data_IF_579384143606
#
_entry.id   IF_579384143606
#
_cell.length_a   1.000
_cell.length_b   1.000
_cell.length_c   1.000
_cell.angle_alpha   90.00
_cell.angle_beta   90.00
_cell.angle_gamma   90.00
#
_symmetry.space_group_name_H-M   'P 1'
#
loop_
_entity.id
_entity.type
_entity.pdbx_description
1 polymer ?
#
# COMPACT_ATOMS: atom_id res chain seq x y z
N UNK A 1 -20.52 -5.96 7.68
CA UNK A 1 -19.70 -4.53 7.96
C UNK A 1 -18.74 -4.38 6.81
N UNK A 2 -18.03 -3.70 7.04
CA UNK A 2 -16.78 -3.69 5.89
C UNK A 2 -15.49 -3.70 6.67
N UNK A 3 -14.57 -4.03 6.13
CA UNK A 3 -13.32 -3.91 7.03
C UNK A 3 -12.66 -3.66 6.06
N UNK A 4 -11.45 -2.16 6.23
CA UNK A 4 -10.89 -1.31 5.07
C UNK A 4 -9.02 -1.73 5.53
N UNK A 5 -8.48 -2.10 4.69
CA UNK A 5 -6.97 -2.24 4.42
C UNK A 5 -6.53 -1.35 3.64
N UNK A 6 -6.32 0.32 4.06
CA UNK A 6 -6.47 1.02 3.40
C UNK A 6 -4.71 1.67 2.99
N UNK A 7 -3.75 0.41 3.23
CA UNK A 7 -2.76 0.71 2.55
C UNK A 7 -2.12 -0.76 1.94
N UNK A 8 -2.52 -1.61 0.93
CA UNK A 8 -2.35 -2.93 0.56
C UNK A 8 -1.20 -2.54 -0.66
N UNK A 9 -0.09 -3.17 -0.75
CA UNK A 9 0.81 -3.65 -2.42
C UNK A 9 0.43 -5.35 -2.76
N UNK A 10 0.12 -5.14 -4.23
CA UNK A 10 -0.11 -5.89 -4.81
C UNK A 10 0.64 -6.02 -6.40
N UNK A 11 1.92 -6.55 -6.61
CA UNK A 11 2.70 -6.47 -7.79
C UNK A 11 3.50 -8.09 -7.55
N UNK A 12 4.00 -8.35 -9.20
CA UNK A 12 4.51 -9.21 -9.57
C UNK A 12 6.02 -8.67 -9.25
N UNK A 13 7.35 -9.81 -9.62
CA UNK A 13 8.67 -9.64 -9.97
C UNK A 13 9.23 -8.62 -10.97
N UNK A 14 8.14 -8.34 -11.68
CA UNK A 14 8.20 -7.55 -13.43
C UNK A 14 8.29 -6.31 -12.72
N UNK A 15 7.97 -5.78 -11.84
CA UNK A 15 7.51 -4.22 -11.43
C UNK A 15 8.52 -3.52 -10.78
N UNK A 16 8.87 -4.40 -9.28
CA UNK A 16 9.90 -3.63 -8.66
C UNK A 16 11.33 -3.35 -9.18
N UNK A 17 12.27 -2.39 -9.22
CA UNK A 17 13.40 -2.12 -9.91
C UNK A 17 14.71 -3.22 -9.21
N UNK A 18 14.86 -4.66 -9.57
CA UNK A 18 15.20 -5.66 -8.86
C UNK A 18 16.36 -4.92 -8.11
N UNK A 19 17.57 -4.17 -8.84
CA UNK A 19 18.62 -4.08 -8.31
C UNK A 19 18.18 -3.20 -6.49
N UNK A 20 17.29 -2.25 -6.52
CA UNK A 20 16.72 -1.92 -5.78
C UNK A 20 16.16 -2.53 -4.49
N UNK A 21 14.72 -3.58 -4.89
CA UNK A 21 14.72 -4.70 -4.35
C UNK A 21 16.11 -5.60 -3.59
N UNK A 22 16.74 -6.01 -4.35
CA UNK A 22 18.14 -6.53 -3.50
C UNK A 22 18.71 -6.06 -3.01
N UNK A 23 18.95 -4.69 -2.86
CA UNK A 23 19.70 -3.60 -1.38
C UNK A 23 18.45 -3.82 -0.77
N UNK A 24 17.11 -3.71 -0.61
CA UNK A 24 16.64 -4.04 0.18
C UNK A 24 16.29 -5.47 1.36
N UNK A 25 16.58 -6.71 0.13
CA UNK A 25 15.83 -8.27 1.00
C UNK A 25 16.76 -8.66 1.40
N UNK A 26 17.91 -7.73 1.84
CA UNK A 26 19.82 -8.08 2.15
C UNK A 26 20.10 -9.41 0.69
N UNK A 27 21.08 -8.92 0.22
CA UNK A 27 21.65 -9.63 -1.24
C UNK A 27 22.06 -11.55 -0.98
N UNK A 28 22.31 -12.01 0.73
CA UNK A 28 23.09 -12.45 1.24
C UNK A 28 22.15 -13.60 1.09
N UNK A 29 20.22 -13.24 1.43
CA UNK A 29 19.39 -14.90 0.90
C UNK A 29 20.15 -15.38 -0.33
N UNK A 30 20.54 -14.85 -1.88
CA UNK A 30 21.22 -15.50 -2.78
C UNK A 30 22.60 -16.07 -2.47
N UNK A 31 23.47 -16.28 -1.43
CA UNK A 31 23.82 -17.18 -1.21
C UNK A 31 23.59 -18.63 -0.96
N UNK A 32 22.61 -19.22 -0.51
CA UNK A 32 22.21 -20.18 -0.62
C UNK A 32 22.43 -20.89 -2.04
N UNK A 33 22.38 -20.24 -3.19
CA UNK A 33 22.36 -20.99 -4.27
C UNK A 33 23.88 -20.48 -5.18
N UNK A 34 25.31 -20.48 -3.94
CA UNK A 34 26.29 -20.28 -4.06
C UNK A 34 27.15 -21.07 -3.11
N UNK A 35 28.15 -21.45 -3.77
CA UNK A 35 29.49 -22.62 -3.11
C UNK A 35 29.90 -22.16 -1.67
N UNK A 36 29.38 -20.81 -1.21
CA UNK A 36 29.57 -20.35 0.09
C UNK A 36 27.82 -20.54 0.91
N UNK A 37 27.50 -21.61 0.42
CA UNK A 37 25.93 -22.01 1.26
C UNK A 37 26.27 -22.10 2.84
N UNK A 38 27.55 -22.78 3.21
CA UNK A 38 28.18 -22.72 4.80
C UNK A 38 28.06 -21.41 5.49
N UNK A 39 28.39 -20.76 4.96
CA UNK A 39 28.25 -19.33 5.52
C UNK A 39 26.56 -18.21 5.65
N UNK A 40 25.99 -19.03 4.36
CA UNK A 40 24.23 -18.63 4.79
C UNK A 40 23.93 -19.07 6.10
N UNK A 41 24.08 -20.09 6.81
CA UNK A 41 24.34 -21.12 8.07
C UNK A 41 24.39 -20.14 9.29
N UNK A 42 24.96 -19.09 8.81
CA UNK A 42 24.60 -18.34 10.31
C UNK A 42 23.98 -16.73 10.08
N UNK A 43 22.77 -17.27 9.03
CA UNK A 43 21.82 -16.31 8.48
C UNK A 43 20.17 -17.26 9.95
N UNK A 44 19.99 -16.04 10.31
CA UNK A 44 18.82 -16.75 10.96
C UNK A 44 17.48 -17.25 10.65
N UNK A 45 17.32 -18.91 10.58
CA UNK A 45 16.58 -19.64 9.57
C UNK A 45 15.09 -18.88 9.33
N UNK A 46 14.19 -18.53 10.45
CA UNK A 46 13.02 -17.45 10.15
C UNK A 46 13.53 -15.97 9.12
N UNK A 47 14.73 -15.65 8.98
CA UNK A 47 14.80 -13.99 8.22
C UNK A 47 14.97 -14.82 6.82
N UNK A 48 15.60 -16.09 6.38
CA UNK A 48 15.05 -16.58 5.01
C UNK A 48 13.92 -17.19 4.36
N UNK A 49 13.16 -17.98 5.57
CA UNK A 49 11.90 -18.30 5.35
C UNK A 49 10.80 -17.24 5.03
N UNK A 50 11.26 -15.95 5.31
CA UNK A 50 10.36 -14.29 5.70
C UNK A 50 10.47 -14.01 3.87
N UNK A 51 12.00 -13.91 3.59
CA UNK A 51 11.87 -13.86 1.91
C UNK A 51 11.36 -15.03 1.25
N UNK A 52 11.72 -16.11 1.53
CA UNK A 52 11.35 -16.71 0.47
C UNK A 52 9.88 -17.15 0.76
N UNK A 53 8.71 -16.72 1.64
CA UNK A 53 7.63 -16.70 1.95
C UNK A 53 7.26 -15.26 0.90
N UNK A 54 8.05 -13.98 0.95
CA UNK A 54 7.92 -12.43 -0.19
C UNK A 54 7.75 -13.69 -1.46
N UNK A 55 8.73 -13.76 -1.91
CA UNK A 55 9.36 -14.34 -3.21
C UNK A 55 8.08 -15.57 -4.06
N UNK A 56 7.68 -15.99 -3.12
CA UNK A 56 6.54 -17.29 -3.18
C UNK A 56 5.46 -16.24 -3.55
N UNK A 57 5.19 -15.03 -2.93
CA UNK A 57 3.85 -14.51 -3.13
C UNK A 57 4.07 -13.80 -4.24
N UNK A 58 5.28 -13.64 -4.66
CA UNK A 58 5.45 -12.51 -5.93
C UNK A 58 5.44 -12.56 -7.07
N UNK A 59 5.93 -14.48 -7.25
CA UNK A 59 5.88 -15.38 -8.32
C UNK A 59 4.42 -15.86 -8.99
N UNK A 60 3.65 -15.38 -7.97
CA UNK A 60 2.09 -15.64 -8.61
C UNK A 60 1.73 -14.21 -9.98
N UNK A 61 0.60 -14.46 -10.15
CA UNK A 61 0.32 -13.76 -10.94
C UNK A 61 -0.85 -12.92 -9.98
N UNK A 62 -1.13 -11.39 -10.37
CA UNK A 62 -2.01 -10.94 -8.66
C UNK A 62 -3.54 -11.12 -8.40
N UNK A 63 -3.76 -12.19 -9.54
CA UNK A 63 -5.21 -12.81 -9.61
C UNK A 63 -5.04 -14.39 -8.20
N UNK A 64 -4.03 -15.27 -9.18
CA UNK A 64 -3.38 -15.80 -7.86
C UNK A 64 -2.90 -15.90 -6.86
N UNK A 65 -2.42 -14.48 -6.49
CA UNK A 65 -2.15 -13.71 -4.92
C UNK A 65 -3.72 -13.53 -3.97
N UNK A 66 -3.97 -12.79 -4.77
CA UNK A 66 -5.27 -12.57 -4.01
C UNK A 66 -6.40 -14.10 -3.64
N UNK A 67 -6.18 -14.75 -4.41
CA UNK A 67 -6.56 -16.21 -4.21
C UNK A 67 -6.34 -16.87 -3.26
N UNK A 68 -5.18 -16.74 -3.36
CA UNK A 68 -4.29 -17.66 -1.95
C UNK A 68 -4.10 -17.09 -0.96
N UNK A 69 -4.31 -15.36 -0.63
CA UNK A 69 -4.67 -14.83 0.35
C UNK A 69 -6.15 -15.33 0.95
N UNK A 70 -6.77 -15.14 0.53
CA UNK A 70 -8.34 -15.20 0.56
C UNK A 70 -7.98 -16.68 0.96
N UNK A 71 -7.79 -17.91 0.69
CA UNK A 71 -7.57 -19.40 1.28
C UNK A 71 -7.21 -19.35 2.19
N UNK A 72 -6.17 -18.38 2.83
CA UNK A 72 -5.16 -18.48 3.46
C UNK A 72 -5.69 -18.09 5.40
N UNK A 73 -6.54 -16.83 4.93
CA UNK A 73 -7.50 -16.59 5.73
C UNK A 73 -9.02 -17.18 6.12
N UNK A 74 -9.48 -18.14 5.15
CA UNK A 74 -10.60 -19.10 5.55
C UNK A 74 -9.93 -20.09 5.92
N UNK A 75 -8.90 -21.42 5.86
CA UNK A 75 -8.21 -22.28 5.97
C UNK A 75 -7.89 -21.93 7.41
N UNK A 76 -7.35 -20.78 7.75
CA UNK A 76 -6.74 -20.74 9.31
C UNK A 76 -7.79 -19.70 10.23
N UNK A 77 -8.89 -19.88 10.06
CA UNK A 77 -9.80 -20.13 11.06
C UNK A 77 -9.68 -18.02 11.08
N UNK A 78 -8.94 -16.97 10.18
CA UNK A 78 -9.04 -15.91 10.35
C UNK A 78 -9.93 -15.21 9.88
N UNK A 79 -11.29 -16.06 9.45
CA UNK A 79 -12.35 -15.78 8.60
C UNK A 79 -13.10 -17.06 9.23
N UNK A 80 -14.17 -16.56 9.19
CA UNK A 80 -15.28 -17.60 9.90
C UNK A 80 -16.68 -17.38 9.58
N UNK A 81 -17.07 -18.59 8.97
CA UNK A 81 -18.54 -18.58 8.03
C UNK A 81 -18.66 -17.30 6.96
N UNK A 82 -17.25 -17.23 6.75
CA UNK A 82 -17.58 -16.15 4.94
C UNK A 82 -17.13 -14.94 6.14
N UNK A 83 -16.77 -14.68 7.18
CA UNK A 83 -16.71 -13.08 7.93
C UNK A 83 -15.26 -12.85 8.47
N UNK A 84 -14.45 -11.55 8.37
CA UNK A 84 -13.67 -11.57 9.08
C UNK A 84 -13.97 -11.28 10.43
N UNK A 85 -13.64 -11.50 11.23
CA UNK A 85 -13.87 -11.48 12.88
C UNK A 85 -12.40 -10.56 13.54
N UNK A 86 -13.06 -9.52 13.77
CA UNK A 86 -11.99 -8.68 14.75
C UNK A 86 -12.32 -8.37 16.16
N UNK A 87 -11.92 -8.91 17.23
CA UNK A 87 -12.55 -8.85 18.28
C UNK A 87 -14.12 -9.02 18.79
N UNK A 88 -15.26 -8.49 18.81
CA UNK A 88 -16.18 -9.16 18.59
C UNK A 88 -17.19 -8.14 17.31
N UNK A 89 -16.17 -7.23 16.73
CA UNK A 89 -16.35 -6.71 15.44
C UNK A 89 -16.70 -8.26 14.15
N UNK A 90 -17.54 -7.97 13.56
CA UNK A 90 -18.11 -9.37 12.24
C UNK A 90 -17.94 -8.53 10.80
N UNK A 91 -16.93 -8.79 9.99
CA UNK A 91 -17.30 -8.16 8.37
C UNK A 91 -17.64 -8.80 7.62
N UNK A 92 -18.50 -9.00 6.83
CA UNK A 92 -18.27 -9.51 5.60
C UNK A 92 -17.77 -9.26 4.30
N UNK A 93 -17.11 -8.01 3.96
CA UNK A 93 -15.96 -7.47 2.91
C UNK A 93 -14.84 -7.05 3.84
N UNK A 94 -13.61 -7.38 3.40
CA UNK A 94 -12.26 -6.69 3.47
C UNK A 94 -12.12 -5.89 2.56
N UNK A 95 -12.36 -4.79 2.08
CA UNK A 95 -12.07 -3.89 1.17
C UNK A 95 -10.67 -3.54 1.35
N UNK A 96 -9.93 -3.70 0.23
CA UNK A 96 -8.30 -3.70 -0.13
C UNK A 96 -7.86 -2.21 -0.92
N UNK A 97 -6.94 -1.57 -0.89
CA UNK A 97 -6.68 -0.11 -1.69
C UNK A 97 -4.80 -0.84 -2.35
N UNK A 98 -5.09 -1.56 -3.33
CA UNK A 98 -3.64 -1.69 -3.98
C UNK A 98 -2.80 -0.66 -3.82
N UNK A 99 -1.76 -0.13 -3.43
CA UNK A 99 -1.12 0.94 -3.59
C UNK A 99 -0.04 0.77 -4.82
N UNK A 100 -0.47 1.46 -5.96
CA UNK A 100 0.54 1.13 -6.93
C UNK A 100 1.58 1.98 -7.12
N UNK A 101 3.06 1.76 -7.46
CA UNK A 101 4.05 2.32 -7.49
C UNK A 101 4.60 2.81 -9.06
N UNK A 102 4.82 4.36 -9.54
CA UNK A 102 5.29 4.42 -10.64
C UNK A 102 6.93 4.70 -10.72
N UNK A 103 7.32 3.25 -10.86
CA UNK A 103 8.89 3.32 -10.70
C UNK A 103 9.24 3.84 -12.11
N UNK A 104 8.81 4.43 -13.29
CA UNK A 104 8.69 5.24 -14.45
C UNK A 104 10.06 5.01 -15.03
N UNK A 105 10.24 5.95 -16.30
CA UNK A 105 11.58 5.65 -17.05
C UNK A 105 12.46 6.57 -16.24
N UNK A 106 12.88 5.81 -15.32
CA UNK A 106 14.32 6.31 -14.55
C UNK A 106 15.54 5.78 -14.84
N UNK A 107 16.86 6.21 -15.95
CA UNK A 107 17.57 6.02 -16.79
C UNK A 107 18.97 5.83 -15.37
N UNK A 108 18.13 4.66 -14.21
CA UNK A 108 18.85 4.45 -13.56
C UNK A 108 20.09 3.43 -14.32
N UNK A 109 21.34 3.86 -14.39
CA UNK A 109 22.50 3.67 -14.87
C UNK A 109 23.08 3.09 -14.06
N UNK A 110 23.66 1.85 -14.42
CA UNK A 110 23.95 1.19 -13.30
C UNK A 110 25.41 0.64 -14.30
N UNK A 111 26.91 0.96 -13.63
CA UNK A 111 28.04 0.58 -13.73
C UNK A 111 28.13 -0.88 -14.41
N UNK A 112 27.26 -1.30 -15.10
CA UNK A 112 27.80 -2.81 -15.93
C UNK A 112 27.45 -3.01 -17.17
N UNK A 113 27.64 -4.04 -17.59
CA UNK A 113 28.01 -4.04 -19.56
C UNK A 113 26.52 -3.94 -20.27
N UNK A 114 25.41 -4.03 -19.65
CA UNK A 114 24.23 -3.45 -20.10
C UNK A 114 23.61 -2.53 -19.39
N UNK A 115 24.23 -1.26 -20.03
CA UNK A 115 24.44 0.27 -19.56
C UNK A 115 22.71 0.48 -19.61
N UNK A 116 21.72 -0.05 -20.27
CA UNK A 116 20.47 0.24 -20.43
C UNK A 116 19.66 0.19 -19.68
N UNK A 117 19.02 0.77 -18.60
CA UNK A 117 18.46 0.51 -17.50
C UNK A 117 16.80 0.22 -18.18
N UNK A 118 16.25 -1.06 -17.52
CA UNK A 118 14.58 -1.61 -17.97
C UNK A 118 14.05 -0.53 -17.56
N UNK A 119 13.09 -0.32 -19.07
CA UNK A 119 11.84 0.69 -18.56
C UNK A 119 10.46 -0.23 -18.13
N UNK A 120 10.11 0.57 -17.37
CA UNK A 120 9.11 0.21 -15.78
C UNK A 120 7.43 1.20 -16.02
N UNK A 121 6.72 1.46 -16.98
CA UNK A 121 6.02 1.76 -17.62
C UNK A 121 4.98 1.33 -16.51
N UNK A 122 4.42 2.41 -15.19
CA UNK A 122 3.11 2.04 -14.40
C UNK A 122 1.54 1.57 -15.31
N UNK A 123 1.61 1.62 -16.91
CA UNK A 123 1.19 1.13 -17.65
C UNK A 123 0.85 -0.42 -17.53
N UNK A 124 2.17 -1.08 -17.30
CA UNK A 124 2.12 -2.62 -16.89
C UNK A 124 1.71 -3.21 -15.84
N UNK A 125 2.08 -2.20 -14.63
CA UNK A 125 1.15 -2.66 -13.20
C UNK A 125 -0.05 -2.30 -13.23
N UNK A 126 -0.88 -1.41 -13.95
CA UNK A 126 -2.23 -1.48 -13.90
C UNK A 126 -3.09 -2.38 -14.52
N UNK A 127 -2.61 -2.55 -16.16
CA UNK A 127 -2.78 -4.07 -16.70
C UNK A 127 -2.48 -5.20 -15.82
N UNK A 128 -1.60 -5.55 -15.14
CA UNK A 128 -1.16 -6.84 -14.07
C UNK A 128 -3.04 -6.61 -13.16
N UNK A 129 -2.79 -5.93 -12.27
CA UNK A 129 -3.55 -5.47 -11.11
C UNK A 129 -4.93 -5.66 -11.42
N UNK A 130 -5.37 -5.15 -12.59
CA UNK A 130 -7.06 -5.18 -12.88
C UNK A 130 -7.00 -6.64 -13.68
N UNK A 131 -6.61 -6.89 -14.59
CA UNK A 131 -6.46 -8.55 -15.00
C UNK A 131 -6.70 -9.27 -14.20
N UNK A 132 -5.69 -9.22 -12.44
CA UNK A 132 -5.53 -9.91 -11.29
C UNK A 132 -6.85 -9.95 -10.82
N UNK A 133 -7.53 -9.12 -10.61
CA UNK A 133 -8.93 -8.39 -9.95
C UNK A 133 -9.92 -9.16 -10.22
N UNK A 134 -9.95 -9.21 -11.89
CA UNK A 134 -10.79 -9.42 -12.65
C UNK A 134 -11.06 -11.24 -12.56
N UNK A 135 -9.86 -11.59 -12.73
CA UNK A 135 -9.31 -13.17 -12.34
C UNK A 135 -9.94 -13.55 -11.15
N UNK A 136 -10.00 -13.15 -9.55
CA UNK A 136 -9.71 -13.17 -8.85
C UNK A 136 -11.43 -13.28 -8.69
N UNK A 137 -12.22 -12.11 -9.03
CA UNK A 137 -13.90 -12.06 -8.99
C UNK A 137 -14.21 -13.07 -9.93
N UNK A 138 -13.40 -14.02 -10.93
CA UNK A 138 -14.61 -15.14 -11.48
C UNK A 138 -13.82 -16.25 -10.60
N UNK A 139 -12.78 -16.52 -10.18
CA UNK A 139 -12.20 -17.60 -10.10
C UNK A 139 -11.71 -17.97 -8.38
N UNK A 140 -11.56 -19.04 -7.41
CA UNK A 140 -10.98 -19.36 -6.46
C UNK A 140 -10.22 -19.95 -6.79
N UNK A 141 -9.20 -20.37 -5.06
CA UNK A 141 -8.41 -21.30 -4.75
C UNK A 141 -9.13 -22.52 -4.13
N UNK A 142 -9.15 -23.57 -4.28
CA UNK A 142 -9.72 -24.92 -3.89
C UNK A 142 -8.74 -25.83 -3.31
N UNK A 143 -8.71 -26.17 -2.24
CA UNK A 143 -7.63 -27.72 -1.70
C UNK A 143 -8.63 -28.87 -2.34
N UNK A 144 -7.89 -29.68 -3.02
CA UNK A 144 -8.24 -30.84 -3.45
C UNK A 144 -7.38 -32.30 -3.12
N UNK A 145 -8.17 -33.24 -2.19
CA UNK A 145 -7.33 -33.79 -1.58
C UNK A 145 -7.10 -35.55 -2.82
N UNK A 146 -5.87 -35.89 -3.11
CA UNK A 146 -5.73 -36.83 -3.93
C UNK A 146 -6.25 -37.88 -3.75
N UNK A 147 -6.54 -39.12 -4.85
CA UNK A 147 -6.59 -40.42 -4.22
C UNK A 147 -5.43 -41.16 -2.68
N UNK A 148 -3.91 -40.34 -3.16
CA UNK A 148 -2.91 -40.98 -2.34
C UNK A 148 -3.22 -39.87 -1.24
N UNK A 149 -3.97 -39.36 -0.73
CA UNK A 149 -4.42 -38.53 0.30
C UNK A 149 -3.41 -37.02 0.63
N UNK A 150 -2.90 -36.78 -0.37
CA UNK A 150 -1.99 -35.95 -0.37
C UNK A 150 -2.58 -34.34 -0.73
N UNK A 151 -2.44 -33.45 -0.84
CA UNK A 151 -3.21 -32.05 -1.14
C UNK A 151 -2.42 -31.65 -2.25
N UNK A 152 -3.65 -30.99 -3.10
CA UNK A 152 -3.01 -30.20 -3.98
C UNK A 152 -4.64 -28.94 -4.41
N UNK A 153 -3.89 -28.28 -5.10
CA UNK A 153 -4.15 -26.54 -5.07
C UNK A 153 -5.03 -26.77 -6.63
N UNK A 154 -6.24 -26.17 -6.90
CA UNK A 154 -6.79 -26.01 -7.93
C UNK A 154 -7.72 -24.36 -7.99
N UNK A 155 -7.50 -23.57 -9.15
CA UNK A 155 -7.80 -22.72 -9.61
C UNK A 155 -9.46 -23.32 -10.29
N UNK A 156 -10.40 -22.71 -9.58
CA UNK A 156 -11.74 -22.99 -10.55
C UNK A 156 -12.96 -21.84 -10.34
N UNK A 157 -13.77 -21.96 -11.19
CA UNK A 157 -15.06 -20.49 -11.41
C UNK A 157 -15.02 -20.68 -9.90
N UNK A 158 -15.10 -19.34 -9.71
CA UNK A 158 -15.89 -18.88 -8.15
C UNK A 158 -17.28 -19.10 -8.01
N UNK A 159 -17.46 -20.12 -6.97
CA UNK A 159 -18.98 -20.73 -6.33
C UNK A 159 -19.25 -19.89 -4.95
N UNK A 160 -18.31 -19.27 -4.60
CA UNK A 160 -18.36 -18.83 -2.79
C UNK A 160 -18.18 -17.29 -3.20
N UNK A 161 -19.16 -16.75 -2.35
CA UNK A 161 -18.97 -14.85 -2.13
C UNK A 161 -17.06 -14.60 -2.20
N UNK A 162 -16.69 -13.81 -3.04
CA UNK A 162 -15.52 -13.51 -2.46
C UNK A 162 -15.39 -12.24 -1.39
N UNK A 163 -14.47 -12.56 -0.14
CA UNK A 163 -14.42 -11.79 0.81
C UNK A 163 -13.69 -10.33 0.07
N UNK A 164 -12.64 -10.10 -0.77
CA UNK A 164 -12.25 -8.64 -0.74
C UNK A 164 -13.00 -8.31 -1.76
N UNK A 165 -13.12 -7.09 -1.34
CA UNK A 165 -13.37 -6.09 -2.80
C UNK A 165 -12.00 -5.08 -2.53
N UNK A 166 -11.50 -5.31 -3.86
CA UNK A 166 -10.17 -4.02 -4.64
C UNK A 166 -9.88 -2.88 -5.42
N UNK A 167 -9.80 -2.27 -4.22
CA UNK A 167 -9.74 -0.55 -5.30
C UNK A 167 -8.45 -0.03 -5.12
N UNK A 168 -7.57 0.26 -6.05
CA UNK A 168 -6.32 -0.11 -7.02
C UNK A 168 -6.25 1.47 -6.74
N UNK A 169 -5.01 2.18 -5.72
CA UNK A 169 -4.54 3.50 -6.38
C UNK A 169 -3.83 3.52 -7.36
N UNK A 170 -3.68 4.77 -8.12
CA UNK A 170 -3.53 4.85 -9.46
C UNK A 170 -1.84 5.25 -8.50
N UNK A 171 -0.44 4.80 -8.64
CA UNK A 171 0.90 5.14 -8.91
C UNK A 171 0.93 6.47 -9.96
N UNK A 172 1.77 7.88 -8.95
CA UNK A 172 1.81 8.79 -9.78
C UNK A 172 3.21 9.59 -9.54
N UNK A 173 4.11 9.70 -10.40
CA UNK A 173 4.77 10.20 -10.45
C UNK A 173 5.59 11.05 -11.58
N UNK A 174 5.18 12.95 -11.10
CA UNK A 174 4.67 13.67 -12.00
C UNK A 174 5.99 14.24 -12.72
N UNK A 175 7.05 13.80 -12.00
CA UNK A 175 8.67 13.60 -12.47
C UNK A 175 8.38 12.89 -13.99
N UNK A 176 7.73 11.94 -13.92
CA UNK A 176 8.00 10.89 -15.50
C UNK A 176 6.89 11.68 -16.38
N UNK A 177 6.19 12.82 -16.17
CA UNK A 177 5.74 13.70 -17.24
C UNK A 177 6.05 14.86 -17.51
N UNK A 178 6.15 15.64 -18.72
CA UNK A 178 6.25 16.39 -19.42
C UNK A 178 6.15 18.10 -18.46
N UNK A 179 4.83 18.33 -18.82
CA UNK A 179 4.23 19.36 -18.44
C UNK A 179 2.80 19.15 -17.57
N UNK A 180 2.01 20.10 -16.63
CA UNK A 180 1.27 20.08 -15.74
C UNK A 180 -0.25 19.67 -16.73
N UNK A 181 -0.52 20.63 -18.11
CA UNK A 181 -1.56 19.84 -19.24
C UNK A 181 -1.51 18.61 -19.00
N UNK A 182 0.12 17.65 -19.13
CA UNK A 182 -0.23 16.13 -19.70
C UNK A 182 -0.91 15.35 -18.03
N UNK A 183 -0.24 15.88 -16.96
CA UNK A 183 -0.68 15.16 -15.79
C UNK A 183 -2.14 15.58 -15.61
N UNK A 184 -2.88 16.45 -16.13
CA UNK A 184 -4.01 16.93 -16.63
C UNK A 184 -4.87 15.89 -17.38
N UNK A 185 -4.54 15.64 -18.00
CA UNK A 185 -5.05 14.80 -19.14
C UNK A 185 -5.25 13.11 -18.31
N UNK A 186 -4.01 12.89 -17.82
CA UNK A 186 -3.89 11.44 -17.22
C UNK A 186 -5.04 11.67 -16.50
N UNK A 187 -5.04 12.28 -15.30
CA UNK A 187 -6.18 12.53 -14.40
C UNK A 187 -7.77 12.49 -14.91
N UNK A 188 -7.88 13.35 -15.75
CA UNK A 188 -9.05 13.59 -16.46
C UNK A 188 -9.64 12.38 -17.01
N UNK A 189 -8.59 11.31 -17.84
CA UNK A 189 -8.90 9.92 -18.22
C UNK A 189 -9.23 9.02 -17.43
N UNK A 190 -9.15 9.35 -15.92
CA UNK A 190 -9.30 8.04 -14.93
C UNK A 190 -10.44 8.87 -13.77
N UNK A 191 -10.36 9.73 -14.01
CA UNK A 191 -10.71 10.75 -12.66
C UNK A 191 -11.99 11.81 -13.01
N UNK A 192 -12.40 12.14 -14.77
CA UNK A 192 -13.02 13.20 -14.78
C UNK A 192 -14.87 12.43 -14.46
N UNK A 193 -15.27 11.29 -14.04
CA UNK A 193 -16.27 10.83 -13.50
C UNK A 193 -16.55 10.46 -12.22
N UNK A 194 -14.94 10.84 -11.56
CA UNK A 194 -14.84 10.33 -9.92
C UNK A 194 -15.58 11.45 -9.19
N UNK A 195 -16.24 10.34 -8.62
CA UNK A 195 -17.21 11.25 -7.28
C UNK A 195 -16.87 11.12 -5.88
N UNK A 196 -15.97 10.04 -5.81
CA UNK A 196 -16.10 9.35 -4.39
C UNK A 196 -16.94 8.34 -3.76
N UNK A 197 -17.92 7.90 -4.62
CA UNK A 197 -19.33 7.31 -4.17
C UNK A 197 -18.73 5.38 -4.28
N UNK A 198 -18.50 4.87 -2.87
CA UNK A 198 -18.87 3.26 -2.89
C UNK A 198 -19.42 2.60 -3.86
N UNK A 199 -20.23 3.26 -4.03
CA UNK A 199 -21.41 1.73 -5.03
C UNK A 199 -20.48 2.32 -6.89
N UNK A 200 -19.88 3.31 -6.91
CA UNK A 200 -19.37 3.42 -8.16
C UNK A 200 -18.36 2.43 -8.50
N UNK A 201 -17.87 2.48 -7.44
CA UNK A 201 -16.42 1.20 -7.44
C UNK A 201 -17.29 -0.11 -7.48
N UNK A 202 -17.67 -0.72 -6.89
CA UNK A 202 -18.68 -1.39 -6.64
C UNK A 202 -18.87 -1.82 -7.95
N UNK A 203 -19.80 -1.39 -8.53
CA UNK A 203 -20.52 -1.13 -10.06
C UNK A 203 -19.16 -1.90 -10.82
N UNK A 204 -17.64 -1.47 -11.10
CA UNK A 204 -17.07 -1.53 -11.78
C UNK A 204 -15.99 -2.67 -11.36
N UNK A 205 -16.30 -3.25 -10.30
CA UNK A 205 -15.25 -4.63 -10.06
C UNK A 205 -15.47 -5.69 -10.77
N UNK A 206 -14.16 -6.20 -10.76
CA UNK A 206 -13.83 -7.28 -11.90
C UNK A 206 -14.09 -7.39 -13.24
N UNK A 207 -14.89 -5.39 -13.75
CA UNK A 207 -15.20 -5.42 -15.25
C UNK A 207 -14.10 -5.32 -16.27
N UNK A 208 -12.37 -4.67 -15.66
CA UNK A 208 -11.50 -5.33 -16.74
C UNK A 208 -11.52 -5.58 -17.63
N UNK A 209 -11.52 -5.79 -18.74
CA UNK A 209 -11.45 -6.53 -19.94
C UNK A 209 -10.37 -6.79 -20.17
N UNK A 210 -8.94 -5.78 -20.41
CA UNK A 210 -7.95 -5.75 -20.91
C UNK A 210 -7.43 -4.72 -21.50
N UNK A 211 -8.40 -3.50 -22.19
CA UNK A 211 -8.19 -2.82 -22.93
C UNK A 211 -7.94 -1.30 -21.65
N UNK A 212 -6.86 -0.71 -21.60
CA UNK A 212 -6.92 0.49 -20.93
C UNK A 212 -7.39 1.59 -21.73
N UNK A 213 -7.64 1.59 -22.82
CA UNK A 213 -7.79 2.76 -23.79
C UNK A 213 -9.21 2.80 -23.32
N UNK A 214 -9.96 2.19 -23.13
CA UNK A 214 -11.58 1.97 -22.79
C UNK A 214 -11.76 2.56 -21.81
N UNK A 215 -10.90 1.89 -20.24
CA UNK A 215 -10.74 2.28 -18.98
C UNK A 215 -11.13 3.80 -18.94
N UNK A 216 -12.24 4.01 -18.03
CA UNK A 216 -12.53 5.44 -17.81
C UNK A 216 -12.67 5.54 -16.49
N UNK A 217 -13.90 6.52 -15.83
CA UNK A 217 -13.79 6.40 -14.26
C UNK A 217 -14.14 5.33 -13.32
N UNK A 218 -13.72 5.87 -12.21
CA UNK A 218 -14.37 5.41 -11.02
C UNK A 218 -13.55 3.65 -10.89
N UNK A 219 -12.43 3.52 -11.68
CA UNK A 219 -11.47 1.97 -11.38
C UNK A 219 -10.41 2.36 -10.45
N UNK A 220 -9.98 3.34 -10.51
CA UNK A 220 -9.25 3.99 -9.20
C UNK A 220 -9.50 4.51 -7.85
N UNK A 221 -9.08 4.34 -6.60
CA UNK A 221 -9.99 4.64 -5.63
C UNK A 221 -9.43 5.77 -5.14
N UNK A 222 -8.03 5.86 -5.48
CA UNK A 222 -7.43 7.44 -4.92
C UNK A 222 -5.76 7.12 -6.10
N UNK A 223 -4.96 8.13 -5.75
CA UNK A 223 -3.82 8.65 -6.17
C UNK A 223 -2.71 8.17 -5.13
N UNK A 224 -1.42 7.31 -5.25
CA UNK A 224 -0.22 6.90 -4.82
C UNK A 224 0.82 7.61 -5.16
N UNK A 225 1.44 8.36 -3.92
CA UNK A 225 2.71 9.11 -4.18
C UNK A 225 3.91 8.44 -3.55
N UNK A 226 4.63 8.39 -4.23
CA UNK A 226 6.06 7.46 -3.42
C UNK A 226 7.43 8.07 -3.65
N UNK A 227 7.50 9.15 -2.71
CA UNK A 227 9.06 10.12 -2.61
C UNK A 227 9.93 9.01 -2.69
N UNK A 228 10.31 8.12 -2.20
CA UNK A 228 11.44 7.11 -2.83
C UNK A 228 12.29 7.11 -3.75
N UNK A 229 11.18 7.14 -5.20
CA UNK A 229 11.43 6.65 -6.23
C UNK A 229 11.46 7.64 -6.83
N UNK A 230 11.64 9.11 -6.53
CA UNK A 230 12.43 10.58 -7.16
C UNK A 230 10.67 11.29 -7.28
N UNK A 231 9.57 11.09 -6.59
CA UNK A 231 8.30 11.89 -6.44
C UNK A 231 8.98 13.38 -5.78
N UNK A 232 8.94 14.45 -5.72
CA UNK A 232 9.20 15.53 -5.05
C UNK A 232 7.88 16.01 -4.40
N UNK A 233 7.36 16.32 -3.38
CA UNK A 233 5.56 16.41 -2.73
C UNK A 233 5.55 18.22 -2.86
N UNK A 234 6.85 19.07 -3.21
CA UNK A 234 7.31 20.40 -3.63
C UNK A 234 8.48 20.93 -4.41
N UNK A 235 8.81 20.84 -5.43
CA UNK A 235 10.07 21.45 -6.26
C UNK A 235 10.27 22.30 -6.32
N UNK A 236 11.54 22.88 -6.14
CA UNK A 236 11.37 24.24 -6.43
C UNK A 236 11.31 25.15 -7.37
N UNK A 237 12.09 24.22 -8.74
CA UNK A 237 12.00 24.63 -10.01
C UNK A 237 10.59 24.93 -10.61
N UNK A 238 9.97 26.00 -10.89
CA UNK A 238 8.68 26.33 -11.51
C UNK A 238 7.91 25.10 -12.82
N UNK A 239 8.45 24.99 -13.38
CA UNK A 239 8.31 23.97 -14.68
C UNK A 239 7.55 22.28 -13.62
N UNK A 240 8.70 22.02 -12.79
CA UNK A 240 8.55 21.08 -11.79
C UNK A 240 7.06 21.56 -11.04
N UNK A 241 7.18 22.07 -10.19
CA UNK A 241 5.89 22.69 -9.82
C UNK A 241 4.89 23.05 -10.08
N UNK A 242 4.61 23.36 -11.26
CA UNK A 242 3.66 22.99 -12.23
C UNK A 242 2.65 21.82 -12.46
N UNK A 243 3.77 20.63 -12.63
CA UNK A 243 2.76 19.65 -12.71
C UNK A 243 2.22 19.27 -11.39
N UNK A 244 3.30 19.27 -9.80
CA UNK A 244 2.51 18.74 -8.72
C UNK A 244 1.23 20.00 -8.29
N UNK A 245 1.33 21.19 -8.64
CA UNK A 245 0.38 21.75 -8.39
C UNK A 245 -0.71 21.67 -9.49
N UNK A 246 -0.85 20.93 -10.95
CA UNK A 246 -2.23 20.91 -11.71
C UNK A 246 -2.38 19.57 -10.62
N UNK A 247 -1.91 18.10 -10.51
CA UNK A 247 -2.30 17.20 -9.61
C UNK A 247 -3.13 17.69 -8.46
N UNK A 248 -2.30 18.30 -7.61
CA UNK A 248 -3.06 18.54 -6.18
C UNK A 248 -4.65 19.66 -6.09
N UNK A 249 -4.84 20.32 -7.35
CA UNK A 249 -5.85 21.17 -7.65
C UNK A 249 -6.92 20.37 -8.46
N UNK A 250 -6.17 19.10 -9.40
CA UNK A 250 -7.52 18.37 -9.36
C UNK A 250 -8.13 17.22 -8.62
N UNK A 251 -7.13 16.94 -7.56
CA UNK A 251 -7.18 16.09 -5.99
C UNK A 251 -8.33 16.74 -5.20
N UNK A 252 -7.93 18.07 -5.19
CA UNK A 252 -8.83 18.82 -4.00
C UNK A 252 -10.18 19.13 -4.84
N UNK A 253 -10.77 19.16 -6.04
CA UNK A 253 -11.64 19.44 -6.96
C UNK A 253 -12.72 18.41 -6.83
N UNK A 254 -11.76 17.11 -7.49
CA UNK A 254 -12.60 16.12 -7.16
C UNK A 254 -12.71 15.40 -5.57
N UNK A 255 -12.49 15.63 -4.62
CA UNK A 255 -12.24 15.25 -3.68
C UNK A 255 -11.17 13.44 -3.15
N UNK A 256 -10.55 13.93 -4.20
CA UNK A 256 -9.92 12.15 -4.43
C UNK A 256 -8.67 12.06 -3.41
N UNK A 257 -8.96 10.85 -2.65
CA UNK A 257 -7.59 10.73 -1.43
C UNK A 257 -6.05 10.62 -1.93
N UNK A 258 -4.83 10.78 -1.55
CA UNK A 258 -3.99 10.92 -1.91
C UNK A 258 -3.13 10.02 -0.94
N UNK A 259 -2.09 8.71 -1.11
CA UNK A 259 -1.82 8.35 -0.07
C UNK A 259 0.07 8.47 -0.72
N UNK A 260 0.42 9.67 0.71
CA UNK A 260 2.13 9.55 0.50
C UNK A 260 3.26 8.31 0.91
N UNK A 261 3.62 8.04 0.85
CA UNK A 261 5.13 7.31 1.62
C UNK A 261 5.60 8.17 2.64
N UNK A 262 5.68 7.89 3.68
CA UNK A 262 6.07 8.34 4.77
C UNK A 262 7.00 8.18 6.02
N UNK A 263 8.22 7.28 5.72
CA UNK A 263 9.28 6.51 6.64
C UNK A 263 10.33 6.42 6.27
N UNK A 264 11.23 6.11 6.65
CA UNK A 264 13.14 6.39 6.09
C UNK A 264 13.42 5.12 5.58
N UNK A 265 12.38 4.14 5.23
CA UNK A 265 12.72 2.95 4.39
C UNK A 265 11.99 2.59 3.03
N UNK A 266 11.60 1.64 2.52
CA UNK A 266 11.09 1.56 1.44
C UNK A 266 11.82 1.04 -0.43
N UNK A 267 11.42 1.31 -1.27
CA UNK A 267 12.36 1.08 -2.81
C UNK A 267 13.01 2.50 -2.74
N UNK A 268 14.05 2.81 -2.50
CA UNK A 268 14.52 4.10 -2.41
C UNK A 268 15.54 3.78 -4.19
N UNK A 269 15.10 5.08 -4.79
CA UNK A 269 15.93 5.03 -6.29
C UNK A 269 16.45 6.52 -6.30
N UNK A 270 16.34 7.60 -5.67
CA UNK A 270 17.11 8.52 -5.66
C UNK A 270 18.07 9.07 -4.37
N UNK A 271 18.82 9.73 -4.65
CA UNK A 271 19.42 10.41 -3.62
C UNK A 271 19.17 11.22 -2.37
N UNK A 272 18.01 11.72 -2.96
CA UNK A 272 17.21 13.24 -2.09
C UNK A 272 15.77 12.25 -1.57
N UNK A 273 15.67 10.94 -1.60
CA UNK A 273 14.74 10.03 -1.19
C UNK A 273 14.56 10.40 0.42
N UNK A 274 14.82 11.04 1.07
CA UNK A 274 14.92 11.28 2.49
C UNK A 274 13.71 12.65 2.60
N UNK A 275 14.99 13.23 1.72
CA UNK A 275 13.87 15.23 1.62
C UNK A 275 12.76 15.16 1.39
N UNK A 276 12.58 14.10 0.47
CA UNK A 276 11.31 13.73 -0.55
C UNK A 276 10.61 13.46 0.12
N UNK A 277 10.90 12.26 1.35
CA UNK A 277 9.96 11.61 2.24
C UNK A 277 9.43 12.22 3.67
N UNK A 278 10.44 13.25 3.54
CA UNK A 278 10.06 14.30 4.63
C UNK A 278 8.65 15.03 5.21
N UNK A 279 7.61 14.80 6.21
CA UNK A 279 6.38 15.35 5.64
C UNK A 279 6.64 16.85 5.81
N UNK A 280 7.58 17.66 6.25
CA UNK A 280 8.03 19.22 6.53
C UNK A 280 8.01 19.54 4.80
N UNK A 281 7.67 18.66 4.00
CA UNK A 281 7.68 18.98 1.83
C UNK A 281 6.40 19.23 1.91
N UNK A 282 5.25 18.72 2.98
CA UNK A 282 3.64 19.15 3.17
C UNK A 282 3.53 20.10 2.97
N UNK A 283 4.24 20.83 4.14
CA UNK A 283 3.33 22.00 4.96
C UNK A 283 3.35 23.05 3.73
N UNK A 284 3.99 23.35 2.57
CA UNK A 284 3.56 24.28 1.05
C UNK A 284 2.27 24.32 0.92
N UNK A 285 2.22 22.87 0.47
CA UNK A 285 1.51 22.02 0.20
C UNK A 285 -0.09 22.12 0.45
N UNK A 286 -0.03 21.53 1.77
CA UNK A 286 -1.31 21.81 2.64
C UNK A 286 -2.10 23.07 3.34
N UNK A 287 -0.51 23.86 3.15
CA UNK A 287 -1.17 25.87 3.35
C UNK A 287 -2.22 26.16 1.81
N UNK A 288 -1.23 25.76 0.68
CA UNK A 288 -1.99 25.79 -0.92
C UNK A 288 -3.47 25.39 -1.13
N UNK A 289 -3.16 24.16 -0.75
CA UNK A 289 -4.08 23.22 -1.17
C UNK A 289 -4.97 22.44 0.74
N UNK A 290 -5.86 23.08 1.42
CA UNK A 290 -6.17 22.91 2.84
C UNK A 290 -7.23 22.12 2.99
N UNK A 291 -7.63 21.61 1.87
CA UNK A 291 -8.91 20.55 1.13
C UNK A 291 -7.94 19.01 0.80
N UNK A 292 -7.21 19.24 0.91
CA UNK A 292 -6.01 17.78 0.05
C UNK A 292 -6.55 16.72 1.52
N UNK A 293 -7.18 15.67 0.32
CA UNK A 293 -7.41 14.75 1.33
C UNK A 293 -5.94 13.70 1.43
N UNK A 294 -5.10 13.49 2.27
CA UNK A 294 -3.80 13.22 2.27
C UNK A 294 -3.16 12.75 3.63
N UNK A 295 -2.96 10.98 3.28
CA UNK A 295 -2.47 10.01 3.99
C UNK A 295 -0.78 9.86 4.04
N UNK A 296 -0.28 10.49 5.58
CA UNK A 296 0.82 9.73 5.69
C UNK A 296 1.14 8.61 5.98
N UNK A 297 1.42 7.29 5.17
CA UNK A 297 1.48 6.40 4.98
C UNK A 297 2.88 5.90 6.14
N UNK A 298 2.79 4.14 6.87
CA UNK A 298 3.56 4.38 8.32
C UNK A 298 4.04 5.41 9.45
N UNK A 299 2.60 6.67 9.32
CA UNK A 299 2.90 7.42 10.69
C UNK A 299 4.02 8.23 11.26
N UNK A 300 5.00 8.32 9.83
CA UNK A 300 6.43 9.10 10.16
C UNK A 300 7.17 8.31 10.76
N UNK A 301 7.45 7.00 10.72
CA UNK A 301 8.62 6.19 11.51
C UNK A 301 9.89 6.07 10.95
N UNK A 302 10.60 6.16 11.88
CA UNK A 302 12.20 6.37 11.77
C UNK A 302 12.98 5.26 12.43
N UNK A 303 13.79 4.33 11.55
CA UNK A 303 14.41 3.65 11.72
C UNK A 303 16.18 3.41 12.22
N UNK A 304 16.29 4.67 11.66
CA UNK A 304 17.93 4.94 11.77
C UNK A 304 17.77 5.93 13.31
N UNK A 305 18.78 5.31 13.99
CA UNK A 305 19.22 5.87 15.68
C UNK A 305 19.20 7.34 15.64
N UNK A 306 18.89 8.05 16.72
CA UNK A 306 19.37 9.41 16.81
C UNK A 306 20.65 9.90 16.92
N UNK A 307 20.99 10.87 15.63
CA UNK A 307 22.30 11.76 15.66
C UNK A 307 22.27 13.08 16.04
N UNK A 308 23.09 13.25 16.85
CA UNK A 308 23.18 14.39 17.46
C UNK A 308 22.35 15.74 17.89
N UNK A 309 20.97 15.68 16.68
CA UNK A 309 20.12 16.79 17.00
C UNK A 309 18.43 16.37 16.63
N UNK A 310 18.27 14.98 15.68
CA UNK A 310 17.48 14.80 14.94
C UNK A 310 16.80 13.58 15.67
N UNK A 311 15.55 13.78 17.02
CA UNK A 311 14.99 12.60 17.48
C UNK A 311 14.19 12.01 16.44
N UNK A 312 14.34 10.78 16.38
CA UNK A 312 13.14 9.64 15.59
C UNK A 312 11.77 9.86 15.85
N UNK A 313 11.58 10.97 16.29
CA UNK A 313 9.93 10.84 16.52
C UNK A 313 9.76 12.36 15.73
N UNK A 314 10.40 13.37 14.85
CA UNK A 314 10.45 14.17 14.35
C UNK A 314 9.27 14.11 13.33
N UNK A 315 9.14 13.45 12.30
CA UNK A 315 8.38 12.98 11.57
C UNK A 315 7.13 12.57 12.14
N UNK A 316 6.51 11.83 12.85
CA UNK A 316 5.62 11.77 13.45
C UNK A 316 4.66 12.77 14.69
N UNK A 317 5.61 13.54 14.73
CA UNK A 317 5.24 14.67 15.67
C UNK A 317 4.98 15.86 14.77
N UNK A 318 5.60 16.01 13.94
CA UNK A 318 5.11 17.05 12.50
C UNK A 318 3.48 16.16 11.77
N UNK A 319 3.49 15.47 11.67
CA UNK A 319 2.65 14.77 11.07
C UNK A 319 1.20 14.73 12.17
N UNK A 320 1.19 14.72 13.06
CA UNK A 320 0.19 15.04 14.44
C UNK A 320 -0.14 16.16 14.07
N UNK A 321 1.00 17.41 14.34
CA UNK A 321 0.85 18.76 14.13
C UNK A 321 0.28 18.83 13.05
N UNK A 322 0.21 18.67 11.63
CA UNK A 322 -0.39 18.38 10.26
C UNK A 322 -1.48 17.91 10.43
N UNK A 323 -1.81 17.48 11.22
CA UNK A 323 -3.43 16.67 11.17
C UNK A 323 -4.11 17.93 11.93
N UNK A 324 -3.61 18.55 13.27
CA UNK A 324 -4.20 19.41 14.12
C UNK A 324 -4.87 20.72 13.27
N UNK A 325 -3.85 21.08 12.20
CA UNK A 325 -4.09 22.32 11.54
C UNK A 325 -5.16 22.01 10.22
N UNK A 326 -5.07 20.80 9.92
CA UNK A 326 -5.54 20.05 8.55
C UNK A 326 -6.45 18.89 8.33
N UNK A 327 -7.97 19.63 8.44
CA UNK A 327 -8.94 18.57 8.57
C UNK A 327 -9.37 16.71 7.56
N UNK A 328 -8.50 17.25 6.60
CA UNK A 328 -8.30 16.02 5.41
C UNK A 328 -6.92 15.56 5.95
N UNK A 329 -6.16 15.44 6.92
CA UNK A 329 -5.05 14.34 7.05
C UNK A 329 -4.73 13.84 7.72
N UNK A 330 -4.94 12.46 7.14
CA UNK A 330 -4.76 11.50 7.81
C UNK A 330 -3.17 10.69 7.84
N UNK A 331 -3.04 9.82 8.59
CA UNK A 331 -1.54 8.67 8.61
C UNK A 331 -2.04 7.07 8.80
N UNK A 332 -1.35 6.03 8.43
CA UNK A 332 -1.79 4.93 8.61
C UNK A 332 -0.68 3.82 9.35
N UNK A 333 -1.17 2.74 9.89
CA UNK A 333 0.16 1.94 10.71
C UNK A 333 -0.02 0.97 9.77
N UNK A 334 0.49 0.88 8.45
CA UNK A 334 0.95 0.08 7.70
C UNK A 334 2.65 0.09 7.60
N UNK A 335 2.59 -1.17 7.82
CA UNK A 335 4.05 -1.82 7.49
C UNK A 335 4.60 -1.93 9.28
N UNK A 336 4.25 -0.75 10.06
CA UNK A 336 4.90 -0.95 11.45
C UNK A 336 4.06 -1.56 12.59
N UNK A 337 2.45 -2.03 12.18
CA UNK A 337 1.82 -2.60 13.81
C UNK A 337 2.00 -3.82 13.51
N UNK A 338 3.39 -4.82 13.89
CA UNK A 338 3.83 -5.89 13.90
C UNK A 338 4.30 -6.32 15.15
N UNK A 339 3.51 -5.72 16.47
CA UNK A 339 4.12 -6.29 17.35
C UNK A 339 2.95 -6.15 18.66
N UNK A 340 2.74 -6.19 19.77
CA UNK A 340 1.86 -5.78 20.53
C UNK A 340 2.56 -4.73 21.65
N UNK A 341 3.78 -4.29 21.39
CA UNK A 341 4.95 -3.35 21.60
C UNK A 341 4.36 -2.17 20.87
N UNK A 342 4.37 -2.02 19.80
CA UNK A 342 4.03 -1.02 19.05
C UNK A 342 2.32 -0.59 19.21
N UNK A 343 1.32 -1.48 19.37
CA UNK A 343 0.00 -1.10 19.68
C UNK A 343 0.06 0.00 21.40
N UNK A 344 0.78 -0.72 21.73
CA UNK A 344 0.94 -0.36 23.57
C UNK A 344 1.89 1.29 23.24
N UNK A 345 2.64 1.36 22.76
CA UNK A 345 3.15 2.79 22.58
C UNK A 345 1.92 3.98 21.43
N UNK A 346 1.35 3.16 20.56
CA UNK A 346 0.31 3.39 19.79
C UNK A 346 -0.79 4.53 20.73
N UNK A 347 -0.95 3.47 21.90
CA UNK A 347 -2.52 3.58 23.18
C UNK A 347 -1.81 5.50 23.60
N UNK A 348 -0.17 4.74 24.00
CA UNK A 348 -0.06 5.99 24.82
C UNK A 348 0.02 7.61 24.27
N UNK A 349 0.42 7.34 23.02
CA UNK A 349 0.42 8.53 21.87
C UNK A 349 -1.28 8.67 21.43
N UNK A 350 -1.77 8.10 21.45
CA UNK A 350 -3.85 8.13 21.03
C UNK A 350 -3.96 9.20 22.11
N UNK A 351 -3.92 8.76 23.49
CA UNK A 351 -3.93 8.90 24.75
C UNK A 351 -2.99 10.76 24.70
N UNK A 352 -2.21 10.74 24.42
CA UNK A 352 -1.96 12.04 24.51
C UNK A 352 -2.32 12.89 22.95
N UNK A 353 -2.66 13.04 21.90
CA UNK A 353 -3.11 13.32 21.00
C UNK A 353 -4.25 12.35 20.20
N UNK A 354 -6.04 13.00 21.51
CA UNK A 354 -6.91 12.22 20.62
C UNK A 354 -7.35 12.36 19.06
N UNK A 355 -6.48 13.39 18.59
CA UNK A 355 -6.50 13.48 17.05
C UNK A 355 -6.50 11.90 15.83
N UNK A 356 -5.79 11.42 16.63
CA UNK A 356 -4.81 10.21 15.66
C UNK A 356 -5.93 9.09 16.17
N UNK A 357 -6.69 9.02 16.81
CA UNK A 357 -8.07 8.03 16.91
C UNK A 357 -9.23 7.87 15.87
N UNK A 358 -8.86 9.60 15.31
CA UNK A 358 -9.95 10.43 14.45
C UNK A 358 -9.57 10.16 12.94
N UNK A 359 -8.20 9.55 12.83
CA UNK A 359 -7.81 9.94 11.95
C UNK A 359 -6.46 8.92 11.15
N UNK A 360 -6.18 8.01 12.10
CA UNK A 360 -5.43 7.01 11.93
C UNK A 360 -6.02 6.09 11.49
N UNK A 361 -5.26 5.28 9.90
CA UNK A 361 -6.23 3.94 9.40
C UNK A 361 -5.57 3.22 9.42
N UNK A 362 -6.43 1.69 9.46
CA UNK A 362 -5.85 0.78 9.37
C UNK A 362 -5.51 0.19 7.94
N UNK A 363 -4.17 -0.03 7.89
CA UNK A 363 -3.22 -0.90 6.08
C UNK A 363 -2.34 -1.70 6.83
N UNK A 364 -2.28 -2.63 5.86
CA UNK A 364 -1.26 -3.70 6.20
C UNK A 364 -0.12 -3.62 5.42
N UNK A 365 0.18 -3.26 4.45
CA UNK A 365 1.59 -3.18 4.02
C UNK A 365 2.17 -4.48 3.73
N UNK A 366 0.81 -5.23 2.99
CA UNK A 366 1.10 -6.92 3.88
C UNK A 366 2.20 -7.66 2.87
N UNK A 367 2.25 -6.98 1.48
CA UNK A 367 3.26 -7.99 0.80
C UNK A 367 5.21 -6.85 0.69
N UNK A 368 4.50 -6.56 1.77
CA UNK A 368 6.32 -5.82 1.83
C UNK A 368 6.38 -6.40 3.59
N UNK A 369 5.43 -6.19 3.93
CA UNK A 369 5.08 -6.36 5.58
C UNK A 369 5.54 -8.32 5.87
N UNK A 370 5.56 -9.31 4.98
CA UNK A 370 6.32 -10.41 4.63
C UNK A 370 7.49 -10.70 4.89
N UNK A 371 8.83 -9.74 4.96
CA UNK A 371 9.69 -9.15 5.25
C UNK A 371 10.21 -9.46 6.74
N UNK A 372 8.90 -9.15 7.51
CA UNK A 372 9.01 -9.26 9.18
C UNK A 372 8.10 -9.70 9.73
N UNK A 373 7.00 -10.60 8.98
CA UNK A 373 5.79 -11.48 9.63
C UNK A 373 6.21 -12.83 8.72
N UNK A 374 5.16 -13.53 9.28
CA UNK A 374 4.96 -14.80 8.68
C UNK A 374 3.11 -15.00 7.00
N UNK A 375 2.91 -14.08 7.86
CA UNK A 375 1.50 -13.97 6.92
C UNK A 375 0.25 -12.99 6.95
N UNK A 376 -0.63 -12.41 6.33
CA UNK A 376 -1.52 -11.92 6.79
C UNK A 376 -2.79 -11.94 7.52
N UNK A 377 -2.87 -13.09 7.56
CA UNK A 377 -3.33 -13.86 8.91
C UNK A 377 -2.61 -13.10 10.20
N UNK A 378 -1.24 -13.78 10.18
CA UNK A 378 -0.80 -13.17 11.53
C UNK A 378 -0.45 -11.55 11.47
N UNK A 379 -0.99 -10.75 10.91
CA UNK A 379 -1.12 -9.37 11.15
C UNK A 379 -2.38 -9.04 11.39
N UNK A 380 -3.34 -9.53 10.51
CA UNK A 380 -4.70 -9.27 11.10
C UNK A 380 -5.09 -9.58 12.60
N UNK A 381 -4.45 -11.03 12.49
CA UNK A 381 -4.44 -11.65 14.65
C UNK A 381 -3.99 -10.52 15.23
N UNK A 382 -2.87 -10.06 15.01
CA UNK A 382 -2.17 -9.22 15.76
C UNK A 382 -3.01 -7.43 16.15
N UNK A 383 -3.84 -7.28 14.91
CA UNK A 383 -4.54 -5.95 15.06
C UNK A 383 -5.90 -6.50 15.72
N UNK A 384 -6.19 -7.94 15.76
CA UNK A 384 -7.85 -8.50 16.32
C UNK A 384 -7.11 -8.78 18.28
N UNK A 385 -6.14 -8.93 18.45
CA UNK A 385 -6.22 -10.40 19.68
C UNK A 385 -5.38 -8.48 20.85
N UNK A 386 -4.64 -7.74 20.13
CA UNK A 386 -3.99 -6.53 21.13
C UNK A 386 -4.90 -6.61 22.10
N UNK A 387 -4.53 -6.18 23.15
CA UNK A 387 -5.24 -5.84 24.63
C UNK A 387 -5.70 -4.43 24.65
N UNK A 388 -4.77 -3.65 23.83
CA UNK A 388 -3.91 -1.99 23.88
C UNK A 388 -4.98 -1.16 23.41
N UNK A 389 -5.56 -1.85 22.37
CA UNK A 389 -7.11 -0.78 21.88
C UNK A 389 -8.27 -1.33 22.20
N UNK A 390 -9.42 -0.54 22.37
CA UNK A 390 -10.77 -0.91 22.76
C UNK A 390 -11.51 -1.57 21.37
N UNK A 391 -12.51 -1.91 21.25
CA UNK A 391 -13.46 -2.30 20.22
C UNK A 391 -13.71 -0.96 19.30
N UNK A 392 -13.94 0.48 19.82
CA UNK A 392 -14.51 1.27 19.49
C UNK A 392 -13.76 1.84 18.76
N UNK A 393 -12.25 1.91 19.25
CA UNK A 393 -10.71 2.51 18.38
C UNK A 393 -10.47 1.72 17.33
N UNK A 394 -10.39 0.01 17.29
CA UNK A 394 -10.38 -0.86 16.16
C UNK A 394 -11.79 -0.38 15.18
N UNK A 395 -12.46 -0.28 15.35
CA UNK A 395 -14.03 0.26 14.58
C UNK A 395 -13.45 1.58 13.77
N UNK A 396 -12.75 2.61 14.46
CA UNK A 396 -12.07 3.51 14.39
C UNK A 396 -11.24 3.74 13.08
N UNK A 397 -10.30 3.09 13.31
CA UNK A 397 -9.12 2.88 12.41
C UNK A 397 -9.60 1.63 10.81
N UNK A 398 -10.37 0.73 11.37
CA UNK A 398 -10.53 -0.14 10.47
C UNK A 398 -11.30 0.08 9.52
N UNK A 399 -12.39 1.11 9.92
CA UNK A 399 -13.90 1.16 9.32
C UNK A 399 -13.88 2.70 8.98
N UNK A 400 -14.04 3.64 9.99
CA UNK A 400 -14.57 4.81 10.56
C UNK A 400 -14.11 5.82 9.45
N UNK A 401 -12.75 6.00 9.88
CA UNK A 401 -11.78 7.08 9.22
C UNK A 401 -11.73 6.04 7.92
N UNK A 402 -11.31 5.01 7.30
CA UNK A 402 -11.17 4.67 6.33
C UNK A 402 -12.42 4.83 5.07
N UNK A 403 -13.59 4.72 5.76
CA UNK A 403 -14.42 5.02 5.41
C UNK A 403 -15.05 6.84 4.58
N UNK A 404 -14.23 7.36 5.56
CA UNK A 404 -14.18 9.14 5.62
C UNK A 404 -13.22 9.62 5.11
N UNK A 405 -12.07 8.67 4.51
CA UNK A 405 -11.10 8.72 3.94
C UNK A 405 -11.24 8.64 2.30
N UNK A 406 -11.70 7.63 2.51
CA UNK A 406 -12.09 6.78 0.47
C UNK A 406 -13.00 7.88 0.35
N UNK A 407 -14.29 8.16 0.97
CA UNK A 407 -15.70 7.85 0.30
C UNK A 407 -15.70 9.53 0.66
N UNK A 408 -15.23 9.73 1.39
CA UNK A 408 -15.87 11.03 2.75
C UNK A 408 -17.20 11.17 3.69
N UNK A 409 -17.62 12.11 4.14
CA UNK A 409 -18.72 11.93 4.75
C UNK A 409 -20.03 11.52 4.17
N UNK A 410 -20.25 10.29 4.66
CA UNK A 410 -21.88 9.79 4.12
C UNK A 410 -22.95 11.11 4.56
N UNK A 411 -23.73 11.74 4.13
CA UNK A 411 -25.02 12.95 4.13
C UNK A 411 -26.01 11.94 4.93
#
# INVERSE_FOLDING_TARGET
MRFYDSHFHAMTLAHPNILAFMQRIHWQALLLASPLAPLAAFLGKKKIDRVMNLLSVMENDIGGFFMLVEYCLKSQGTVQDGKLIIGPGSYDTIVMTPLMMDFGDKNIRTETFYKIPPQKPIKQQVEDVFNGIAAYCASELVKVTKADGSDDYKVILRQSRPIFEIYPFLGLNTENYEDGPTVTRLLNKYFSGYRGCYDDFRANLGKFDGDLAAMGSNFFAGIKLYPPIGFDPWPDQSDKREKVEALYSFCCDKNIPVTTHCNDGGFVLVKDAEDFTNPARWEQVLEKYPRLKLNFAHLGSQSKKDYFFIKRHDWRDRIIALMGRFPNVHADISYVAQSDAYYQELKTLCNEHPILLERLLFGSDFMINLLDLESYNCYLELFRDTGYLNIAEKESLCRVNAERFLWGETQ
#
